data_IF_617158949540
#
_entry.id   IF_617158949540
#
_cell.length_a   1.000
_cell.length_b   1.000
_cell.length_c   1.000
_cell.angle_alpha   90.00
_cell.angle_beta   90.00
_cell.angle_gamma   90.00
#
_symmetry.space_group_name_H-M   'P 1'
#
loop_
_entity.id
_entity.type
_entity.pdbx_description
1 polymer ?
#
# COMPACT_ATOMS: atom_id res chain seq x y z
N UNK A 1 -12.93 17.74 -17.39
CA UNK A 1 -12.62 17.43 -15.53
C UNK A 1 -12.37 15.98 -15.61
N UNK A 2 -11.16 15.24 -15.62
CA UNK A 2 -11.31 14.22 -15.39
C UNK A 2 -11.66 13.40 -14.17
N UNK A 3 -12.27 12.18 -14.24
CA UNK A 3 -12.72 11.61 -12.95
C UNK A 3 -11.74 10.48 -12.38
N UNK A 4 -11.19 10.65 -11.14
CA UNK A 4 -10.52 9.25 -10.81
C UNK A 4 -11.18 8.45 -9.77
N UNK A 5 -11.39 7.11 -10.07
CA UNK A 5 -11.99 6.38 -9.22
C UNK A 5 -10.53 5.61 -8.12
N UNK A 6 -10.89 6.25 -6.77
CA UNK A 6 -9.94 5.34 -5.93
C UNK A 6 -10.28 4.56 -5.18
N UNK A 7 -10.25 3.60 -5.02
CA UNK A 7 -10.26 2.35 -4.55
C UNK A 7 -9.11 2.03 -3.00
N UNK A 8 -9.72 2.49 -1.69
CA UNK A 8 -9.06 2.63 -0.40
C UNK A 8 -9.55 3.02 0.74
N UNK A 9 -9.46 2.31 1.39
CA UNK A 9 -9.85 2.46 3.16
C UNK A 9 -10.46 4.26 3.29
N UNK A 10 -11.45 4.74 3.46
CA UNK A 10 -12.37 5.78 3.88
C UNK A 10 -11.33 7.12 4.38
N UNK A 11 -10.29 6.38 5.63
CA UNK A 11 -9.04 7.36 6.26
C UNK A 11 -8.76 8.13 5.46
N UNK A 12 -7.94 7.59 4.38
CA UNK A 12 -7.34 7.94 3.39
C UNK A 12 -7.69 9.35 2.40
N UNK A 13 -9.13 9.47 2.64
CA UNK A 13 -9.77 9.95 1.71
C UNK A 13 -9.80 11.53 1.44
N UNK A 14 -9.86 12.06 2.76
CA UNK A 14 -9.45 13.79 3.02
C UNK A 14 -8.34 14.23 2.01
N UNK A 15 -7.27 13.41 2.15
CA UNK A 15 -5.49 14.18 1.32
C UNK A 15 -5.79 13.78 -0.35
N UNK A 16 -6.33 12.92 -0.70
CA UNK A 16 -6.74 12.90 -1.76
C UNK A 16 -7.34 13.72 -2.16
N UNK A 17 -8.96 13.62 -1.83
CA UNK A 17 -10.15 14.79 -2.61
C UNK A 17 -9.36 16.25 -2.58
N UNK A 18 -8.59 16.61 -1.23
CA UNK A 18 -8.24 18.21 -1.52
C UNK A 18 -6.62 18.43 -2.50
N UNK A 19 -5.82 17.45 -2.54
CA UNK A 19 -4.95 16.93 -3.40
C UNK A 19 -5.56 16.94 -4.86
N UNK A 20 -6.44 16.25 -5.51
CA UNK A 20 -6.49 16.11 -6.53
C UNK A 20 -7.81 17.21 -7.18
N UNK A 21 -8.38 17.57 -5.81
CA UNK A 21 -9.36 19.04 -6.45
C UNK A 21 -7.78 20.28 -6.97
N UNK A 22 -6.96 20.10 -6.34
CA UNK A 22 -5.87 21.39 -6.55
C UNK A 22 -5.41 21.24 -7.58
N UNK A 23 -5.38 20.02 -8.36
CA UNK A 23 -4.99 19.39 -10.07
C UNK A 23 -6.38 19.02 -11.00
N UNK A 24 -7.37 20.06 -10.57
CA UNK A 24 -8.62 19.85 -10.83
C UNK A 24 -9.06 18.54 -11.41
N UNK A 25 -8.64 17.60 -10.69
CA UNK A 25 -9.36 16.44 -10.94
C UNK A 25 -10.64 15.53 -9.73
N UNK A 26 -11.74 15.26 -10.53
CA UNK A 26 -12.49 14.67 -9.92
C UNK A 26 -12.41 13.78 -8.98
N UNK A 27 -12.70 13.39 -7.79
CA UNK A 27 -12.39 12.17 -6.89
C UNK A 27 -13.39 11.56 -6.71
N UNK A 28 -13.58 10.53 -6.72
CA UNK A 28 -14.39 9.11 -6.55
C UNK A 28 -13.79 8.10 -5.70
N UNK A 29 -14.08 8.08 -4.67
CA UNK A 29 -13.88 6.90 -3.25
C UNK A 29 -14.66 5.63 -3.56
N UNK A 30 -14.08 4.56 -3.28
CA UNK A 30 -14.84 3.52 -2.83
C UNK A 30 -14.15 2.75 -1.60
N UNK A 31 -15.05 2.17 -0.80
CA UNK A 31 -14.49 1.85 0.12
C UNK A 31 -15.75 0.87 0.64
N UNK A 32 -15.85 -0.57 0.55
CA UNK A 32 -16.97 -1.62 1.20
C UNK A 32 -16.02 -2.93 1.32
N UNK A 33 -16.45 -3.04 2.69
CA UNK A 33 -16.18 -4.82 2.86
C UNK A 33 -16.62 -6.02 2.44
N UNK A 34 -17.59 -5.51 1.73
CA UNK A 34 -18.57 -6.06 0.56
C UNK A 34 -18.21 -5.72 -0.77
N UNK A 35 -18.24 -6.06 -2.20
CA UNK A 35 -18.09 -5.10 -3.10
C UNK A 35 -18.98 -5.59 -3.94
N UNK A 36 -20.50 -5.24 -4.32
CA UNK A 36 -21.13 -5.41 -4.99
C UNK A 36 -20.22 -5.35 -6.81
N UNK A 37 -20.40 -6.43 -7.84
CA UNK A 37 -19.73 -6.10 -8.65
C UNK A 37 -20.60 -4.77 -10.34
N UNK A 38 -21.38 -5.05 -10.12
CA UNK A 38 -22.34 -3.92 -10.73
C UNK A 38 -22.24 -2.39 -9.88
N UNK A 39 -22.22 -2.30 -8.43
CA UNK A 39 -21.56 -1.33 -8.24
C UNK A 39 -19.99 -0.46 -8.68
N UNK A 40 -19.47 -1.26 -8.40
CA UNK A 40 -17.68 -0.97 -9.38
C UNK A 40 -17.76 -0.92 -10.86
N UNK A 41 -18.55 -1.67 -11.52
CA UNK A 41 -18.55 -1.72 -12.71
C UNK A 41 -19.35 0.27 -13.05
N UNK A 42 -20.35 0.14 -12.50
CA UNK A 42 -20.95 1.59 -12.81
C UNK A 42 -19.86 2.82 -12.41
N UNK A 43 -19.28 2.89 -11.16
CA UNK A 43 -18.02 3.36 -10.81
C UNK A 43 -16.96 3.69 -11.62
N UNK A 44 -16.56 2.52 -12.68
CA UNK A 44 -15.54 2.05 -13.23
C UNK A 44 -15.95 3.27 -14.81
N UNK A 45 -16.94 3.04 -14.79
CA UNK A 45 -17.83 3.17 -16.23
C UNK A 45 -18.11 5.11 -16.39
N UNK A 46 -17.84 5.31 -14.79
CA UNK A 46 -17.92 7.12 -14.68
C UNK A 46 -16.68 7.35 -14.40
N UNK A 47 -15.30 7.19 -14.25
CA UNK A 47 -13.82 7.24 -14.18
C UNK A 47 -13.20 7.38 -15.13
N UNK A 48 -12.48 8.11 -15.72
CA UNK A 48 -11.46 7.98 -16.65
C UNK A 48 -10.41 7.20 -16.45
N UNK A 49 -9.58 7.51 -15.26
CA UNK A 49 -8.87 6.48 -14.73
C UNK A 49 -8.94 5.61 -13.68
N UNK A 50 -8.59 4.64 -13.05
CA UNK A 50 -9.08 3.71 -11.68
C UNK A 50 -7.29 3.14 -11.44
N UNK A 51 -7.43 3.74 -10.19
CA UNK A 51 -6.77 3.75 -9.15
C UNK A 51 -6.68 2.51 -7.69
N UNK A 52 -5.81 1.53 -7.23
CA UNK A 52 -6.34 0.57 -6.09
C UNK A 52 -5.37 0.62 -5.42
N UNK A 53 -5.37 0.60 -3.83
CA UNK A 53 -4.39 0.16 -2.78
C UNK A 53 -4.56 -1.68 -2.95
N UNK A 54 -3.74 -2.41 -3.29
CA UNK A 54 -3.29 -3.39 -3.04
C UNK A 54 -3.53 -3.98 -1.61
N UNK A 55 -3.92 -3.09 -0.33
CA UNK A 55 -3.35 -3.41 1.03
C UNK A 55 -4.98 -3.21 1.33
N UNK A 56 -5.67 -3.68 2.26
CA UNK A 56 -6.74 -3.82 3.09
C UNK A 56 -8.17 -3.31 2.13
N UNK A 57 -8.04 -3.69 1.00
CA UNK A 57 -9.20 -3.65 0.06
C UNK A 57 -9.49 -5.38 -0.19
N UNK A 58 -10.97 -5.18 -0.02
CA UNK A 58 -11.28 -6.93 -0.14
C UNK A 58 -10.89 -7.18 -1.65
N UNK A 59 -10.45 -8.49 -2.04
CA UNK A 59 -9.57 -9.45 -2.74
C UNK A 59 -10.82 -9.15 -3.80
N UNK A 60 -12.03 -9.37 -3.96
CA UNK A 60 -12.77 -9.51 -4.51
C UNK A 60 -13.20 -8.31 -5.15
N UNK A 61 -12.77 -6.62 -4.70
CA UNK A 61 -12.73 -5.38 -5.16
C UNK A 61 -11.88 -5.34 -6.39
N UNK A 62 -10.84 -6.04 -6.22
CA UNK A 62 -9.31 -6.04 -6.95
C UNK A 62 -10.33 -6.87 -8.29
N UNK A 63 -10.59 -7.85 -8.09
CA UNK A 63 -11.30 -8.81 -9.95
C UNK A 63 -12.37 -8.26 -10.32
N UNK A 64 -13.42 -7.45 -9.65
CA UNK A 64 -14.18 -6.53 -10.64
C UNK A 64 -13.31 -5.75 -10.78
N UNK A 65 -12.83 -4.59 -10.35
CA UNK A 65 -12.50 -3.64 -10.95
C UNK A 65 -11.60 -4.26 -12.32
N UNK A 66 -11.10 -5.13 -11.82
CA UNK A 66 -9.94 -5.23 -13.41
C UNK A 66 -10.85 -6.10 -14.50
N UNK A 67 -11.65 -6.34 -14.11
CA UNK A 67 -12.96 -6.95 -15.13
C UNK A 67 -13.42 -6.14 -15.89
N UNK A 68 -13.93 -4.91 -14.93
CA UNK A 68 -14.84 -3.88 -15.53
C UNK A 68 -13.51 -3.42 -16.37
N UNK A 69 -12.55 -2.64 -15.99
CA UNK A 69 -11.49 -2.10 -16.41
C UNK A 69 -11.05 -2.95 -18.01
N UNK A 70 -10.93 -4.07 -18.53
CA UNK A 70 -10.67 -4.42 -19.76
C UNK A 70 -11.87 -4.65 -20.46
N UNK A 71 -13.51 -4.29 -19.31
CA UNK A 71 -14.32 -4.27 -20.29
C UNK A 71 -14.92 -2.70 -21.01
N UNK A 72 -14.11 -1.96 -20.10
CA UNK A 72 -14.13 -0.57 -20.49
C UNK A 72 -13.15 0.02 -21.21
N UNK A 73 -12.12 -0.79 -21.38
CA UNK A 73 -10.44 -0.49 -21.96
C UNK A 73 -10.40 0.97 -20.70
N UNK A 74 -10.57 1.22 -19.72
CA UNK A 74 -10.15 2.28 -18.96
C UNK A 74 -8.74 1.86 -18.65
N UNK A 75 -7.77 2.88 -17.97
CA UNK A 75 -6.50 2.44 -17.85
C UNK A 75 -6.15 2.32 -16.52
N UNK A 76 -6.27 1.61 -15.57
CA UNK A 76 -5.82 1.01 -14.36
C UNK A 76 -4.59 0.42 -13.83
N UNK A 77 -4.66 1.09 -12.41
CA UNK A 77 -3.28 1.14 -11.48
C UNK A 77 -3.37 0.79 -10.03
N UNK A 78 -2.53 -0.41 -9.97
CA UNK A 78 -2.74 -1.02 -8.84
C UNK A 78 -1.28 -0.93 -8.17
N UNK A 79 -1.22 -0.10 -7.05
CA UNK A 79 0.16 -0.23 -5.91
C UNK A 79 0.44 -0.71 -4.56
N UNK A 80 0.68 -1.37 -3.86
CA UNK A 80 0.75 -1.19 -2.21
C UNK A 80 0.76 -0.12 -1.28
N UNK A 81 1.50 0.57 -2.37
CA UNK A 81 0.94 2.12 -1.07
C UNK A 81 1.66 2.95 -2.34
N UNK A 82 0.38 4.21 -2.58
CA UNK A 82 1.09 4.98 -2.90
C UNK A 82 0.63 6.89 -2.84
N UNK A 83 1.11 7.62 -2.57
CA UNK A 83 0.50 9.20 -2.24
C UNK A 83 -0.05 9.53 -3.20
N UNK A 84 -0.57 11.41 -2.85
CA UNK A 84 -1.32 11.85 -4.16
C UNK A 84 0.25 12.12 -5.36
N UNK A 85 1.57 12.53 -4.95
CA UNK A 85 2.36 12.78 -5.59
C UNK A 85 2.42 11.33 -7.08
N UNK A 86 2.59 10.62 -6.62
CA UNK A 86 2.29 8.93 -7.14
C UNK A 86 1.67 9.10 -8.37
N UNK A 87 0.14 9.44 -7.91
CA UNK A 87 -0.90 9.16 -8.60
C UNK A 87 -0.87 10.49 -9.61
N UNK A 88 -0.24 11.79 -9.62
CA UNK A 88 -0.14 12.71 -9.78
C UNK A 88 0.76 12.37 -11.55
N UNK A 89 1.53 12.11 -10.77
CA UNK A 89 3.23 11.33 -12.14
C UNK A 89 2.28 10.13 -12.69
N UNK A 90 1.59 9.01 -12.23
CA UNK A 90 0.78 8.29 -12.88
C UNK A 90 -0.31 8.41 -14.27
N UNK A 91 -0.80 9.90 -13.72
CA UNK A 91 -2.21 10.19 -14.36
C UNK A 91 -0.96 10.83 -15.55
N UNK A 92 -0.14 12.20 -15.19
CA UNK A 92 0.70 12.63 -16.25
C UNK A 92 1.22 11.73 -17.29
N UNK A 93 1.38 10.42 -17.33
CA UNK A 93 2.53 9.38 -17.94
C UNK A 93 1.16 9.05 -18.95
N UNK A 94 -0.37 8.91 -18.24
CA UNK A 94 -1.66 7.80 -18.28
C UNK A 94 -1.95 9.09 -19.86
N UNK A 95 -2.42 10.40 -19.74
CA UNK A 95 -2.71 11.29 -20.36
C UNK A 95 -1.79 12.34 -20.04
N UNK A 96 -0.74 12.04 -21.50
CA UNK A 96 0.63 13.24 -21.30
C UNK A 96 0.32 14.35 -21.99
N UNK A 97 -1.67 14.58 -22.90
CA UNK A 97 -2.23 15.50 -23.62
C UNK A 97 -2.50 16.91 -22.31
N UNK A 98 -2.83 16.15 -21.41
CA UNK A 98 -3.48 17.26 -20.24
C UNK A 98 -1.90 17.65 -19.33
N UNK A 99 -2.25 18.64 -19.21
CA UNK A 99 -1.31 19.35 -17.71
C UNK A 99 -1.92 19.33 -16.58
N UNK A 100 -1.33 18.43 -15.90
CA UNK A 100 -1.82 18.39 -14.30
C UNK A 100 -0.73 19.23 -13.44
N UNK A 101 -0.68 20.41 -13.60
CA UNK A 101 -0.14 21.14 -12.50
C UNK A 101 -1.38 21.93 -11.76
N UNK A 102 -0.84 21.73 -10.61
CA UNK A 102 -1.23 22.22 -9.05
C UNK A 102 -1.35 23.39 -9.36
N UNK A 103 -2.81 23.53 -9.16
CA UNK A 103 -3.39 25.31 -9.77
C UNK A 103 -2.95 26.13 -8.43
N UNK A 104 -2.00 25.89 -7.43
CA UNK A 104 -1.03 26.49 -6.48
C UNK A 104 0.05 27.71 -7.33
N UNK A 105 -0.13 28.66 -8.07
CA UNK A 105 0.33 29.42 -8.05
C UNK A 105 -0.24 30.35 -6.35
N UNK A 106 1.06 29.61 -5.65
CA UNK A 106 1.11 30.15 -4.24
C UNK A 106 2.49 30.09 -3.52
N UNK A 107 3.34 30.99 -4.45
CA UNK A 107 5.14 31.17 -3.74
C UNK A 107 5.19 30.78 -2.15
N UNK A 108 5.29 28.97 -2.00
CA UNK A 108 5.91 29.30 -0.73
C UNK A 108 7.70 28.97 -0.71
N UNK A 109 7.90 30.27 -0.44
CA UNK A 109 9.28 30.96 -0.11
C UNK A 109 9.91 29.39 0.02
N UNK A 110 11.26 28.92 -0.05
CA UNK A 110 12.44 27.92 0.66
C UNK A 110 12.61 28.92 1.57
N UNK A 111 11.91 28.63 2.74
CA UNK A 111 12.71 28.68 4.22
C UNK A 111 14.15 27.79 4.33
N UNK A 112 15.25 28.05 4.16
CA UNK A 112 16.46 27.32 4.46
C UNK A 112 15.88 27.11 6.43
N UNK A 113 15.95 25.90 6.39
CA UNK A 113 16.02 25.60 8.35
C UNK A 113 17.96 25.87 8.29
N UNK A 114 18.61 26.74 9.00
CA UNK A 114 19.31 27.12 8.99
C UNK A 114 19.91 25.98 10.33
N UNK A 115 21.26 25.04 10.20
CA UNK A 115 22.07 24.60 11.20
C UNK A 115 22.30 25.55 12.49
N UNK A 116 21.52 25.47 13.45
CA UNK A 116 22.02 25.67 14.76
C UNK A 116 23.24 25.07 15.45
N UNK A 117 24.49 24.95 15.30
CA UNK A 117 25.34 24.72 16.28
C UNK A 117 24.77 24.87 17.58
N UNK A 118 25.31 23.99 18.71
CA UNK A 118 25.58 24.28 19.68
C UNK A 118 26.69 22.96 20.39
N UNK A 119 27.74 23.91 20.84
CA UNK A 119 28.76 23.06 21.34
C UNK A 119 28.73 22.00 22.04
N UNK A 120 29.59 20.94 22.38
CA UNK A 120 30.48 20.17 23.05
C UNK A 120 31.94 19.94 22.97
N UNK A 121 32.51 20.70 23.67
CA UNK A 121 33.70 20.63 23.67
C UNK A 121 34.42 18.93 24.48
N UNK A 122 34.89 18.09 24.85
CA UNK A 122 35.78 17.45 25.46
C UNK A 122 36.08 17.49 26.61
N UNK A 123 35.54 16.15 27.44
CA UNK A 123 37.49 15.98 27.91
C UNK A 123 37.27 14.10 27.92
N UNK A 124 38.28 13.87 27.80
CA UNK A 124 38.55 12.68 28.23
C UNK A 124 38.50 11.63 29.96
N UNK A 125 38.12 10.82 30.09
CA UNK A 125 39.14 10.24 31.02
C UNK A 125 38.41 8.95 31.23
N UNK A 126 39.23 7.87 31.90
CA UNK A 126 39.00 6.79 32.12
C UNK A 126 37.92 6.41 33.48
N UNK A 127 36.77 5.16 33.59
CA UNK A 127 37.30 4.08 34.95
C UNK A 127 35.97 3.51 34.86
N UNK A 128 36.59 2.17 34.74
CA UNK A 128 35.41 0.46 34.93
C UNK A 128 34.32 0.71 35.74
N UNK A 129 33.50 -0.58 35.24
CA UNK A 129 32.50 -1.14 36.17
C UNK A 129 31.08 -1.32 35.77
N UNK A 130 31.37 -2.41 35.38
CA UNK A 130 30.17 -3.22 35.75
C UNK A 130 28.99 -2.87 36.71
N UNK A 131 28.01 -2.75 36.40
CA UNK A 131 26.21 -3.86 36.94
C UNK A 131 25.00 -3.73 36.51
N UNK A 132 25.24 -4.55 35.52
CA UNK A 132 24.21 -5.60 35.95
C UNK A 132 22.23 -4.46 36.05
N UNK A 133 21.63 -5.02 35.11
CA UNK A 133 20.04 -5.38 35.18
C UNK A 133 19.12 -4.10 35.34
N UNK A 134 17.97 -3.84 34.94
CA UNK A 134 16.74 -4.74 35.04
C UNK A 134 15.39 -4.02 33.83
N UNK A 135 14.70 -5.20 33.94
CA UNK A 135 13.21 -4.29 32.94
C UNK A 135 13.25 -4.02 31.42
N UNK A 136 13.26 -4.70 30.30
CA UNK A 136 12.71 -4.94 29.54
C UNK A 136 12.17 -6.73 29.44
N UNK A 137 11.64 -7.27 29.48
CA UNK A 137 11.39 -8.84 29.24
C UNK A 137 10.18 -9.29 30.18
N UNK A 138 9.27 -8.61 30.61
CA UNK A 138 8.06 -9.74 31.21
C UNK A 138 7.48 -9.69 30.23
N UNK A 139 7.23 -10.98 29.64
CA UNK A 139 6.58 -11.59 28.74
C UNK A 139 6.88 -13.61 28.50
N UNK A 140 6.73 -14.51 29.66
CA UNK A 140 7.32 -16.19 29.33
C UNK A 140 6.33 -16.73 28.03
N UNK A 141 6.82 -16.11 26.91
CA UNK A 141 6.63 -17.41 25.89
C UNK A 141 7.58 -18.44 26.08
N UNK A 142 6.90 -19.68 26.00
CA UNK A 142 7.96 -21.12 26.40
C UNK A 142 8.46 -21.24 25.08
N UNK A 143 9.98 -20.79 24.19
CA UNK A 143 9.71 -21.26 23.22
C UNK A 143 9.87 -22.74 23.25
N UNK A 144 8.76 -23.45 22.89
CA UNK A 144 9.32 -25.10 22.58
C UNK A 144 10.31 -25.27 21.40
N UNK A 145 11.72 -25.79 21.25
CA UNK A 145 12.19 -25.90 20.22
C UNK A 145 11.36 -26.80 19.02
N UNK A 146 11.44 -26.28 18.10
CA UNK A 146 10.48 -26.31 16.40
C UNK A 146 11.17 -27.88 16.43
N UNK A 147 12.77 -27.76 16.85
CA UNK A 147 13.16 -29.31 16.40
C UNK A 147 12.85 -29.98 16.95
N UNK A 148 11.80 -30.79 17.94
CA UNK A 148 11.32 -31.77 18.20
C UNK A 148 9.84 -32.35 17.74
N UNK A 149 9.39 -31.19 17.32
CA UNK A 149 8.18 -31.25 16.22
C UNK A 149 8.48 -31.95 14.89
N UNK A 150 9.75 -31.73 14.47
CA UNK A 150 9.54 -32.40 12.97
C UNK A 150 10.69 -34.08 12.74
N UNK A 151 10.91 -34.12 14.67
CA UNK A 151 11.45 -35.95 14.86
C UNK A 151 10.89 -36.78 14.50
N UNK A 152 9.57 -36.87 14.10
CA UNK A 152 8.68 -37.64 13.87
C UNK A 152 8.85 -38.18 12.72
N UNK A 153 8.74 -37.17 11.74
CA UNK A 153 8.25 -36.48 10.26
C UNK A 153 9.02 -37.75 9.64
N UNK A 154 8.96 -38.83 9.12
CA UNK A 154 8.99 -40.00 8.78
C UNK A 154 8.03 -39.50 6.57
N UNK A 155 9.12 -38.55 6.03
CA UNK A 155 8.75 -38.57 4.51
C UNK A 155 9.01 -39.95 4.51
N UNK A 156 7.85 -40.78 4.12
CA UNK A 156 7.98 -42.19 3.32
C UNK A 156 8.02 -41.84 2.11
N UNK A 157 9.52 -42.38 1.33
CA UNK A 157 9.31 -41.89 -0.31
C UNK A 157 8.94 -42.52 -0.83
N UNK A 158 7.12 -42.84 -0.69
CA UNK A 158 6.37 -43.45 -1.43
C UNK A 158 5.74 -42.27 -2.32
N UNK A 159 6.40 -42.24 -3.22
CA UNK A 159 5.57 -41.55 -4.78
C UNK A 159 4.24 -41.95 -4.87
N UNK A 160 3.14 -41.00 -4.71
CA UNK A 160 1.70 -41.71 -5.03
C UNK A 160 2.20 -42.32 -6.34
N UNK A 161 2.13 -43.78 -6.88
CA UNK A 161 1.58 -44.40 -7.85
C UNK A 161 0.51 -43.92 -8.34
N UNK A 162 0.18 -42.44 -9.36
CA UNK A 162 -1.09 -42.39 -9.66
C UNK A 162 -1.50 -43.54 -10.88
N UNK A 163 -0.74 -44.52 -10.97
CA UNK A 163 -0.73 -45.38 -12.36
C UNK A 163 -2.09 -46.12 -11.74
N UNK A 164 -2.06 -46.52 -10.28
CA UNK A 164 -2.76 -47.55 -9.29
C UNK A 164 -4.23 -46.97 -9.62
N UNK A 165 -4.55 -45.77 -9.07
CA UNK A 165 -5.95 -44.57 -9.41
C UNK A 165 -7.18 -45.38 -10.01
N UNK A 166 -6.07 -46.03 -11.92
CA UNK A 166 -7.43 -45.41 -12.35
C UNK A 166 -7.56 -47.08 -13.73
N UNK A 167 -7.53 -48.18 -12.67
CA UNK A 167 -7.68 -49.75 -12.80
C UNK A 167 -8.21 -50.08 -11.95
N UNK A 168 -10.11 -50.42 -12.61
CA UNK A 168 -11.27 -50.53 -12.40
C UNK A 168 -11.40 -50.41 -11.02
#
# INVERSE_FOLDING_TARGET
MKTLLVLCEVKYWHDFREGLAKVGVSFLGFDKKKPNRFEIDQLVAKADFVVMRNRNVAHHSVQFAKEACKATDTPFWISSNFGLETIIKQLSQTFPDESFESTDQNKKSKRKIENRVIQKQNSLAESAQSKESQNYLKGKKKHLPLKSALKDFKITDDEPDFTKLFKK
#
